data_IF_951744465736
#
_entry.id   IF_951744465736
#
_cell.length_a   1.000
_cell.length_b   1.000
_cell.length_c   1.000
_cell.angle_alpha   90.00
_cell.angle_beta   90.00
_cell.angle_gamma   90.00
#
_symmetry.space_group_name_H-M   'P 1'
#
loop_
_entity.id
_entity.type
_entity.pdbx_description
1 polymer ?
#
# COMPACT_ATOMS: atom_id res chain seq x y z
N UNK A 1 6.25 -17.58 -5.17
CA UNK A 1 4.95 -17.47 -5.40
C UNK A 1 3.93 -17.03 -4.11
N UNK A 2 3.32 -16.49 -4.06
CA UNK A 2 2.56 -15.60 -3.12
C UNK A 2 1.19 -17.16 -3.09
N UNK A 3 1.25 -17.85 -1.72
CA UNK A 3 -0.33 -18.84 -2.33
C UNK A 3 -1.55 -17.79 -1.87
N UNK A 4 -3.03 -18.61 -2.19
CA UNK A 4 -4.22 -17.38 -2.10
C UNK A 4 -4.27 -17.34 -0.63
N UNK A 5 -3.68 -18.26 0.39
CA UNK A 5 -4.55 -18.14 1.60
C UNK A 5 -2.76 -16.50 2.22
N UNK A 6 -2.49 -16.04 1.55
CA UNK A 6 -1.25 -15.36 2.52
C UNK A 6 -2.09 -13.93 1.87
N UNK A 7 -1.57 -13.20 3.40
CA UNK A 7 -2.40 -11.92 3.62
C UNK A 7 -1.30 -10.82 4.04
N UNK A 8 -0.94 -9.94 3.25
CA UNK A 8 0.16 -8.70 3.75
C UNK A 8 -0.44 -7.84 4.17
N UNK A 9 0.00 -7.07 4.99
CA UNK A 9 -0.57 -6.19 6.10
C UNK A 9 -0.08 -5.18 5.92
N UNK A 10 -0.22 -3.63 5.83
CA UNK A 10 0.99 -2.38 5.82
C UNK A 10 2.40 -2.72 4.85
N UNK A 11 1.97 -3.39 4.40
CA UNK A 11 3.38 -4.04 3.19
C UNK A 11 3.93 -2.50 2.53
N UNK A 12 5.29 -2.32 2.56
CA UNK A 12 5.77 -1.43 1.97
C UNK A 12 6.03 -1.73 0.39
N UNK A 13 5.63 -1.72 -0.66
CA UNK A 13 5.41 -1.68 -2.38
C UNK A 13 6.92 -0.26 -2.61
N UNK A 14 7.95 -0.72 -3.29
CA UNK A 14 8.46 -0.05 -3.92
C UNK A 14 8.89 0.15 -5.06
N UNK A 15 7.99 1.12 -5.65
CA UNK A 15 8.07 1.28 -7.49
C UNK A 15 9.31 2.07 -7.68
N UNK A 16 10.03 1.46 -8.81
CA UNK A 16 11.13 1.86 -9.07
C UNK A 16 11.09 3.10 -9.65
N UNK A 17 9.90 3.23 -10.69
CA UNK A 17 9.78 4.20 -12.08
C UNK A 17 9.49 5.29 -11.05
N UNK A 18 8.63 5.48 -10.04
CA UNK A 18 7.73 6.68 -9.20
C UNK A 18 8.96 7.02 -8.58
N UNK A 19 10.36 6.39 -7.50
CA UNK A 19 11.18 6.37 -6.80
C UNK A 19 9.80 6.93 -5.74
N UNK A 20 8.89 5.81 -5.66
CA UNK A 20 8.56 6.30 -4.28
C UNK A 20 7.95 4.55 -3.32
N UNK A 21 7.63 4.97 -2.58
CA UNK A 21 7.35 3.50 -1.68
C UNK A 21 5.80 4.18 -1.21
N UNK A 22 4.70 2.62 -1.03
CA UNK A 22 3.37 3.10 -0.37
C UNK A 22 3.32 1.76 -0.21
N UNK A 23 2.40 2.18 0.51
CA UNK A 23 1.97 0.89 1.94
C UNK A 23 0.66 0.48 1.26
N UNK A 24 0.61 -1.14 1.10
CA UNK A 24 -0.63 -2.17 0.64
C UNK A 24 -0.90 -3.02 1.36
N UNK A 25 -2.16 -3.13 1.25
CA UNK A 25 -2.48 -4.48 1.58
C UNK A 25 -3.04 -5.51 0.60
N UNK A 26 -2.38 -6.87 0.60
CA UNK A 26 -2.90 -7.23 -0.54
C UNK A 26 -3.76 -8.94 0.57
N UNK A 27 -4.80 -9.67 -0.46
CA UNK A 27 -5.53 -10.75 0.06
C UNK A 27 -6.18 -11.40 -0.99
N UNK A 28 -5.76 -13.01 -1.30
CA UNK A 28 -6.56 -13.32 -1.83
C UNK A 28 -6.23 -12.63 -3.88
N UNK A 29 -5.03 -12.18 -3.72
CA UNK A 29 -4.63 -11.87 -5.19
C UNK A 29 -5.13 -10.46 -5.08
N UNK A 30 -6.25 -9.48 -4.58
CA UNK A 30 -6.66 -8.15 -4.41
C UNK A 30 -5.36 -7.61 -3.50
N UNK A 31 -5.23 -6.44 -4.43
CA UNK A 31 -4.13 -5.47 -4.06
C UNK A 31 -4.79 -4.04 -4.02
N UNK A 32 -5.05 -3.43 -2.34
CA UNK A 32 -5.46 -2.50 -1.95
C UNK A 32 -4.72 -1.24 -1.56
N UNK A 33 -4.29 -0.13 -2.02
CA UNK A 33 -3.49 1.06 -1.70
C UNK A 33 -3.86 1.80 -0.29
N UNK A 34 -3.00 1.51 0.37
CA UNK A 34 -3.38 2.34 1.62
C UNK A 34 -3.05 3.43 1.57
N UNK A 35 -4.25 4.46 1.28
CA UNK A 35 -3.84 5.92 1.06
C UNK A 35 -4.04 6.42 2.65
N UNK A 36 -2.75 7.40 3.11
CA UNK A 36 -2.82 7.58 4.35
C UNK A 36 -4.30 8.96 3.98
N UNK A 37 -4.60 8.76 5.00
CA UNK A 37 -5.56 9.87 4.76
C UNK A 37 -5.12 11.39 4.36
N UNK A 38 -5.51 11.66 3.76
CA UNK A 38 -4.60 13.39 3.30
C UNK A 38 -4.92 13.82 4.77
N UNK A 39 -3.30 14.06 4.87
CA UNK A 39 -3.57 14.90 6.23
C UNK A 39 -3.87 16.14 5.62
N UNK A 40 -4.99 16.80 6.14
CA UNK A 40 -5.96 17.92 5.93
C UNK A 40 -4.73 18.95 6.21
N UNK A 41 -3.26 19.03 6.42
CA UNK A 41 -2.94 20.25 7.03
C UNK A 41 -3.94 21.48 6.87
N UNK A 42 -4.66 21.87 8.12
CA UNK A 42 -5.57 23.19 8.21
C UNK A 42 -4.92 24.34 7.96
N UNK A 43 -4.52 24.93 6.59
CA UNK A 43 -3.85 25.88 6.27
C UNK A 43 -4.48 27.20 6.75
N UNK A 44 -3.88 27.87 7.80
CA UNK A 44 -4.35 28.86 8.71
C UNK A 44 -5.39 29.23 9.19
#
# INVERSE_FOLDING_TARGET
MIRENTELKNFPLYCPKCKQETLINAKELHITVIKEPDAQTQSR
#
